data_IF_197186712221
#
_entry.id   IF_197186712221
#
_cell.length_a   1.000
_cell.length_b   1.000
_cell.length_c   1.000
_cell.angle_alpha   90.00
_cell.angle_beta   90.00
_cell.angle_gamma   90.00
#
_symmetry.space_group_name_H-M   'P 1'
#
loop_
_entity.id
_entity.type
_entity.pdbx_description
1 polymer ?
#
# COMPACT_ATOMS: atom_id res chain seq x y z
N UNK A 1 -3.49 1.27 16.02
CA UNK A 1 -4.46 0.79 14.86
C UNK A 1 -5.06 -0.59 15.36
N UNK A 2 -6.23 -0.60 15.24
CA UNK A 2 -7.45 -1.82 15.57
C UNK A 2 -6.81 -2.76 14.64
N UNK A 3 -7.38 -4.28 15.79
CA UNK A 3 -7.49 -5.29 15.00
C UNK A 3 -7.64 -5.48 13.44
N UNK A 4 -9.21 -4.66 13.67
CA UNK A 4 -10.17 -5.12 12.03
C UNK A 4 -9.57 -4.02 11.24
N UNK A 5 -8.76 -3.18 11.49
CA UNK A 5 -8.42 -2.11 10.62
C UNK A 5 -6.91 -2.89 9.98
N UNK A 6 -6.19 -3.59 10.60
CA UNK A 6 -4.79 -4.43 10.40
C UNK A 6 -5.81 -5.37 9.09
N UNK A 7 -6.08 -6.07 10.00
CA UNK A 7 -6.74 -7.14 8.65
C UNK A 7 -8.12 -6.40 7.96
N UNK A 8 -8.26 -6.04 7.73
CA UNK A 8 -8.76 -5.14 6.39
C UNK A 8 -7.68 -4.52 5.09
N UNK A 9 -6.76 -4.18 5.89
CA UNK A 9 -5.19 -3.56 5.16
C UNK A 9 -4.79 -5.40 4.17
N UNK A 10 -3.97 -6.12 5.21
CA UNK A 10 -3.86 -7.35 4.88
C UNK A 10 -4.90 -8.28 3.32
N UNK A 11 -6.34 -7.95 3.86
CA UNK A 11 -7.17 -8.80 2.83
C UNK A 11 -6.76 -7.96 2.01
N UNK A 12 -6.75 -6.93 1.64
CA UNK A 12 -6.54 -5.82 0.34
C UNK A 12 -5.07 -5.82 -0.21
N UNK A 13 -4.47 -6.25 0.81
CA UNK A 13 -3.46 -6.51 -0.05
C UNK A 13 -2.70 -7.89 -0.36
N UNK A 14 -3.68 -8.56 -0.02
CA UNK A 14 -4.02 -10.45 -0.82
C UNK A 14 -4.41 -10.50 -1.92
N UNK A 15 -3.89 -9.58 -2.86
CA UNK A 15 -3.82 -9.89 -4.04
C UNK A 15 -3.08 -9.39 -5.25
N UNK A 16 -2.50 -9.94 -6.24
CA UNK A 16 -1.21 -9.51 -6.75
C UNK A 16 -1.43 -8.18 -7.20
N UNK A 17 -2.68 -8.07 -8.16
CA UNK A 17 -2.48 -6.97 -8.80
C UNK A 17 -2.40 -5.54 -7.73
N UNK A 18 -3.00 -5.82 -6.47
CA UNK A 18 -3.67 -5.10 -5.12
C UNK A 18 -1.91 -4.29 -4.94
N UNK A 19 -1.59 -5.65 -4.32
CA UNK A 19 0.38 -5.37 -4.47
C UNK A 19 1.50 -4.90 -4.87
N UNK A 20 0.67 -5.11 -6.54
CA UNK A 20 1.83 -4.43 -7.31
C UNK A 20 1.41 -3.13 -7.64
N UNK A 21 0.11 -2.52 -7.83
CA UNK A 21 -0.29 -1.28 -7.13
C UNK A 21 0.38 -0.42 -5.87
N UNK A 22 0.38 -1.15 -4.71
CA UNK A 22 0.92 -0.67 -3.64
C UNK A 22 2.53 -0.41 -4.12
N UNK A 23 3.48 -1.46 -4.50
CA UNK A 23 4.55 -1.53 -4.95
C UNK A 23 4.93 -0.54 -5.35
N UNK A 24 4.16 0.08 -6.56
CA UNK A 24 4.76 1.27 -7.64
C UNK A 24 4.28 2.42 -7.03
N UNK A 25 3.19 2.52 -6.17
CA UNK A 25 3.30 4.01 -5.23
C UNK A 25 4.29 4.59 -4.30
N UNK A 26 4.79 2.92 -3.69
CA UNK A 26 5.65 2.98 -2.80
C UNK A 26 7.04 3.87 -3.36
N UNK A 27 7.31 3.48 -4.44
CA UNK A 27 7.99 3.51 -4.89
C UNK A 27 8.16 5.14 -6.25
N UNK A 28 7.10 5.41 -6.34
CA UNK A 28 6.83 6.82 -6.79
C UNK A 28 6.52 7.96 -5.27
N UNK A 29 6.74 7.58 -4.28
CA UNK A 29 6.62 7.94 -3.25
C UNK A 29 5.61 9.23 -2.71
N UNK A 30 5.39 9.59 -2.47
CA UNK A 30 4.33 11.42 -1.96
C UNK A 30 3.56 11.73 -3.11
N UNK A 31 4.55 11.72 -4.29
CA UNK A 31 3.82 12.56 -5.41
C UNK A 31 2.83 11.38 -6.01
N UNK A 32 2.77 10.14 -6.11
CA UNK A 32 2.23 8.96 -6.42
C UNK A 32 2.42 9.38 -7.77
N UNK A 33 1.29 8.18 -8.43
CA UNK A 33 1.62 8.00 -10.45
C UNK A 33 0.16 8.10 -10.54
N UNK A 34 0.03 8.50 -11.84
CA UNK A 34 -1.40 8.54 -12.44
C UNK A 34 -1.60 7.43 -12.70
N UNK A 35 -3.04 6.70 -12.75
CA UNK A 35 -4.13 5.68 -12.53
C UNK A 35 -3.49 5.51 -13.56
N UNK A 36 -3.37 6.11 -15.24
CA UNK A 36 -3.58 5.57 -16.52
C UNK A 36 -2.00 4.59 -16.50
N UNK A 37 -0.72 5.25 -16.04
CA UNK A 37 0.22 4.84 -15.93
C UNK A 37 0.85 3.73 -14.94
N UNK A 38 -0.30 3.22 -14.22
CA UNK A 38 -0.11 2.06 -13.04
C UNK A 38 -0.89 1.31 -13.67
N UNK A 39 -2.08 1.64 -14.40
CA UNK A 39 -2.76 0.55 -15.39
C UNK A 39 -2.00 0.32 -16.74
N UNK A 40 -0.94 0.91 -17.15
CA UNK A 40 0.03 0.54 -17.94
C UNK A 40 1.14 -0.62 -17.20
N UNK A 41 1.56 -0.32 -16.16
CA UNK A 41 2.95 -0.75 -15.79
C UNK A 41 2.09 -1.53 -15.35
N UNK A 42 0.88 -2.62 -14.99
CA UNK A 42 0.24 -3.47 -14.75
C UNK A 42 -0.16 -4.04 -15.65
N UNK A 43 -0.14 -3.65 -16.81
CA UNK A 43 -0.84 -4.50 -18.10
C UNK A 43 -2.60 -4.70 -17.75
N UNK A 44 -3.20 -3.66 -16.98
CA UNK A 44 -4.48 -4.16 -16.84
C UNK A 44 -5.43 -3.15 -17.27
N UNK A 45 -6.60 -3.13 -17.53
CA UNK A 45 -7.74 -2.46 -17.89
C UNK A 45 -8.08 -1.72 -16.80
N UNK A 46 -8.47 0.02 -17.60
CA UNK A 46 -9.27 1.02 -16.59
C UNK A 46 -10.25 0.51 -15.58
N UNK A 47 -11.21 -0.10 -15.95
CA UNK A 47 -12.04 -0.75 -15.52
C UNK A 47 -11.89 -1.68 -14.04
N UNK A 48 -11.01 -2.75 -14.60
CA UNK A 48 -10.11 -3.52 -13.36
C UNK A 48 -9.10 -2.64 -12.56
N UNK A 49 -8.68 -1.68 -12.66
CA UNK A 49 -8.10 -0.81 -12.36
C UNK A 49 -8.71 -0.08 -11.20
N UNK A 50 -9.91 0.46 -11.93
CA UNK A 50 -10.77 1.44 -10.93
C UNK A 50 -11.48 0.46 -9.53
N UNK A 51 -11.60 -0.86 -9.83
CA UNK A 51 -12.00 -1.90 -8.92
C UNK A 51 -11.01 -2.25 -7.88
N UNK A 52 -9.93 -2.08 -8.17
CA UNK A 52 -8.51 -2.17 -7.00
C UNK A 52 -8.20 -1.37 -6.48
N UNK A 53 -8.07 0.22 -7.22
CA UNK A 53 -8.07 1.49 -6.11
C UNK A 53 -9.08 1.52 -5.33
N UNK A 54 -10.62 1.55 -5.50
CA UNK A 54 -11.55 1.47 -5.19
C UNK A 54 -10.94 1.01 -3.66
N UNK A 55 -10.73 -0.75 -3.61
CA UNK A 55 -10.40 -1.46 -2.72
C UNK A 55 -9.71 -1.12 -1.73
N UNK A 56 -8.33 -0.52 -2.41
CA UNK A 56 -6.84 -0.17 -1.88
C UNK A 56 -7.56 1.16 -0.96
N UNK A 57 -8.33 2.12 -1.20
CA UNK A 57 -8.62 3.12 -0.97
C UNK A 57 -9.63 3.06 0.46
N UNK A 58 -10.64 2.14 0.01
CA UNK A 58 -11.33 1.78 1.22
C UNK A 58 -10.69 0.92 2.47
N UNK A 59 -9.19 0.33 2.34
CA UNK A 59 -8.81 0.14 3.25
C UNK A 59 -7.97 1.01 3.63
N UNK A 60 -7.69 2.30 3.29
CA UNK A 60 -6.69 3.77 3.49
C UNK A 60 -5.37 3.46 3.28
N UNK A 61 -5.23 2.29 2.24
CA UNK A 61 -3.86 2.40 1.91
C UNK A 61 -2.82 3.32 0.67
N UNK A 62 -4.05 3.40 0.06
CA UNK A 62 -3.71 4.81 -0.77
C UNK A 62 -4.96 6.02 -0.63
N UNK A 63 -4.37 6.87 -1.29
CA UNK A 63 -5.09 7.88 -1.30
C UNK A 63 -4.90 9.06 -3.05
N UNK A 64 -6.00 9.62 -3.16
CA UNK A 64 -6.33 9.88 -4.73
C UNK A 64 -6.45 11.64 -4.61
N UNK A 65 -5.63 12.21 -5.75
CA UNK A 65 -6.13 13.59 -5.63
C UNK A 65 -6.23 13.76 -7.62
N UNK A 66 -6.91 14.71 -7.68
CA UNK A 66 -7.28 14.96 -8.96
C UNK A 66 -6.05 16.62 -9.57
N UNK A 67 -5.80 16.31 -10.61
CA UNK A 67 -4.94 17.20 -11.45
C UNK A 67 -5.19 17.24 -12.73
N UNK A 68 -6.09 18.48 -13.15
CA UNK A 68 -6.84 18.67 -13.82
C UNK A 68 -7.59 17.23 -14.68
N UNK A 69 -7.18 16.88 -15.63
CA UNK A 69 -8.13 15.46 -16.39
C UNK A 69 -7.68 14.78 -15.68
N UNK A 70 -6.70 14.20 -14.81
CA UNK A 70 -5.82 13.31 -14.17
C UNK A 70 -5.87 12.49 -12.84
N UNK A 71 -6.03 11.64 -12.52
CA UNK A 71 -6.34 10.75 -11.63
C UNK A 71 -5.15 10.42 -10.79
N UNK A 72 -4.22 10.65 -9.64
CA UNK A 72 -3.06 10.17 -8.73
C UNK A 72 -3.15 9.58 -7.75
N UNK A 73 -2.97 8.53 -7.23
CA UNK A 73 -2.58 7.93 -6.30
C UNK A 73 -1.61 7.92 -5.73
N UNK A 74 -1.41 7.91 -4.99
CA UNK A 74 -0.28 7.90 -3.40
C UNK A 74 -0.40 6.53 -2.37
N UNK A 75 0.80 6.50 -1.96
CA UNK A 75 0.11 5.45 -0.75
C UNK A 75 0.19 6.22 0.56
N UNK A 76 -0.58 5.84 1.08
CA UNK A 76 -0.81 6.55 2.79
C UNK A 76 0.16 5.50 3.43
N UNK A 77 1.47 5.92 3.64
CA UNK A 77 2.21 5.61 4.20
C UNK A 77 2.34 5.78 5.80
N UNK A 78 1.56 6.52 7.05
CA UNK A 78 0.63 6.46 8.04
C UNK A 78 0.19 5.00 8.30
N UNK A 79 -0.67 4.38 7.22
CA UNK A 79 -1.69 3.21 7.50
C UNK A 79 -0.11 1.57 7.41
N UNK A 80 0.56 2.29 6.48
CA UNK A 80 0.86 0.97 6.67
C UNK A 80 2.50 0.88 7.66
N UNK A 81 3.08 2.22 8.20
CA UNK A 81 3.99 2.40 9.38
C UNK A 81 3.08 1.73 10.69
N UNK A 82 1.69 1.89 10.58
CA UNK A 82 0.79 1.48 11.83
C UNK A 82 0.96 0.07 11.99
N UNK A 83 0.47 -0.45 10.32
CA UNK A 83 0.29 -1.77 10.12
C UNK A 83 1.56 -2.74 10.36
N UNK A 84 3.27 -2.29 10.08
CA UNK A 84 4.12 -2.49 10.22
C UNK A 84 4.55 -2.84 11.49
N UNK A 85 4.32 -1.73 12.56
CA UNK A 85 4.50 -1.39 14.00
C UNK A 85 3.63 -2.51 14.30
N UNK A 86 2.03 -2.83 14.46
CA UNK A 86 1.52 -3.91 15.05
C UNK A 86 1.86 -5.26 14.23
N UNK A 87 2.54 -5.46 13.16
CA UNK A 87 2.77 -7.01 12.84
C UNK A 87 4.57 -7.72 13.74
N UNK A 88 4.68 -6.07 13.80
CA UNK A 88 6.49 -6.10 14.60
C UNK A 88 6.74 -6.28 15.88
N UNK A 89 5.16 -5.35 16.50
CA UNK A 89 4.92 -5.42 18.15
C UNK A 89 5.65 -6.82 18.84
N UNK A 90 6.45 -6.78 19.81
CA UNK A 90 7.23 -7.48 20.78
C UNK A 90 7.95 -8.99 19.51
N UNK A 91 8.35 -8.27 18.00
CA UNK A 91 9.18 -9.15 17.05
C UNK A 91 10.53 -9.90 17.94
N UNK A 92 10.19 -11.41 17.87
CA UNK A 92 10.94 -12.13 17.89
C UNK A 92 11.13 -12.32 19.65
N UNK A 93 10.07 -11.94 20.54
CA UNK A 93 9.80 -11.69 21.95
C UNK A 93 10.75 -10.86 22.33
N UNK A 94 11.47 -9.64 21.77
CA UNK A 94 11.96 -8.66 22.47
C UNK A 94 13.53 -8.88 22.64
N UNK A 95 13.68 -9.91 21.53
CA UNK A 95 15.79 -10.42 21.34
C UNK A 95 15.80 -9.52 19.83
N UNK A 96 16.73 -8.43 20.44
CA UNK A 96 17.26 -7.91 18.88
C UNK A 96 18.03 -9.39 17.71
N UNK A 97 18.79 -10.39 18.72
CA UNK A 97 20.04 -11.14 17.99
C UNK A 97 19.25 -11.85 17.43
N UNK A 98 17.79 -12.69 16.87
CA UNK A 98 16.94 -12.90 16.70
C UNK A 98 16.17 -12.37 15.93
N UNK A 99 16.23 -11.26 15.65
CA UNK A 99 15.17 -9.79 14.70
C UNK A 99 16.57 -9.45 13.39
N UNK A 100 15.92 -9.95 12.40
CA UNK A 100 17.04 -9.88 11.18
C UNK A 100 16.18 -9.15 10.43
N UNK A 101 15.67 -8.68 10.39
CA UNK A 101 14.56 -7.14 9.73
C UNK A 101 16.05 -6.67 9.47
N UNK A 102 16.29 -5.80 8.52
CA UNK A 102 17.38 -5.01 8.35
C UNK A 102 17.10 -3.61 8.60
N UNK A 103 18.00 -2.62 9.30
CA UNK A 103 17.28 -1.28 9.61
C UNK A 103 17.14 -0.41 8.56
N UNK A 104 17.74 -0.76 7.46
CA UNK A 104 18.16 -0.37 6.28
C UNK A 104 17.08 -0.50 5.11
N UNK A 105 15.68 -1.20 5.46
CA UNK A 105 14.85 -0.73 4.17
C UNK A 105 14.12 -0.02 3.74
N UNK A 106 14.26 1.17 4.88
CA UNK A 106 13.33 2.60 5.23
C UNK A 106 14.63 3.51 5.27
#
# INVERSE_FOLDING_TARGET
>A
MESTQVVKALAALAQSTRLGVYRLLVAAGPEGMAAGSIAEKLNASAATMSFHFKTLSHAGLIESRQDGRFVYYSANFEVMNGMVVYLTENCCGGDPAACKVPDTIC
#
